data_IF_608544879801
#
_entry.id   IF_608544879801
#
_cell.length_a   1.000
_cell.length_b   1.000
_cell.length_c   1.000
_cell.angle_alpha   90.00
_cell.angle_beta   90.00
_cell.angle_gamma   90.00
#
_symmetry.space_group_name_H-M   'P 1'
#
loop_
_entity.id
_entity.type
_entity.pdbx_description
1 polymer ?
#
# COMPACT_ATOMS: atom_id res chain seq x y z
N UNK A 1 -3.45 18.50 6.11
CA UNK A 1 -2.74 17.94 5.13
C UNK A 1 -1.52 18.17 4.89
N UNK A 2 -0.99 19.19 4.07
CA UNK A 2 0.40 19.50 3.45
C UNK A 2 1.07 19.68 4.71
N UNK A 3 0.90 20.73 6.28
CA UNK A 3 1.56 20.71 7.16
C UNK A 3 1.54 19.73 7.92
N UNK A 4 1.50 18.43 8.03
CA UNK A 4 1.53 17.24 9.26
C UNK A 4 1.90 16.92 8.35
N UNK A 5 1.92 16.18 7.19
CA UNK A 5 2.33 15.56 6.16
C UNK A 5 3.92 15.95 5.32
N UNK A 6 4.26 17.04 4.96
CA UNK A 6 5.52 17.02 4.04
C UNK A 6 6.69 16.83 5.67
N UNK A 7 6.81 16.96 6.78
CA UNK A 7 8.19 16.38 7.50
C UNK A 7 7.96 14.99 7.50
N UNK A 8 6.89 14.37 7.86
CA UNK A 8 6.61 12.45 7.27
C UNK A 8 7.05 12.39 5.85
N UNK A 9 7.20 12.83 4.76
CA UNK A 9 7.70 13.02 3.60
C UNK A 9 8.86 12.59 3.19
N UNK A 10 9.56 13.76 3.99
CA UNK A 10 11.33 14.04 4.36
C UNK A 10 12.14 13.22 4.98
N UNK A 11 11.32 12.49 6.19
CA UNK A 11 12.29 11.70 7.03
C UNK A 11 12.14 9.99 6.57
N UNK A 12 13.16 9.12 7.02
CA UNK A 12 12.89 7.73 6.59
C UNK A 12 11.33 7.22 7.63
N UNK A 13 10.80 6.21 6.96
CA UNK A 13 9.53 5.58 7.97
C UNK A 13 9.37 5.41 9.22
N UNK A 14 8.69 6.18 9.80
CA UNK A 14 8.37 6.59 11.05
C UNK A 14 7.67 5.28 11.83
N UNK A 15 7.63 4.86 13.11
CA UNK A 15 6.55 3.79 13.44
C UNK A 15 7.09 2.28 13.16
N UNK A 16 7.32 2.00 11.79
CA UNK A 16 7.36 0.85 11.27
C UNK A 16 8.49 0.79 10.74
N UNK A 17 9.48 -1.09 10.61
CA UNK A 17 10.62 -1.17 9.96
C UNK A 17 10.45 -1.70 8.69
N UNK A 18 8.73 -2.19 8.31
CA UNK A 18 7.96 -2.55 7.09
C UNK A 18 8.67 -2.63 5.66
N UNK A 19 8.90 -0.77 5.97
CA UNK A 19 9.19 -0.34 4.58
C UNK A 19 10.64 -1.05 4.25
N UNK A 20 11.46 -1.44 5.02
CA UNK A 20 12.72 -2.15 4.49
C UNK A 20 12.56 -3.35 4.39
N UNK A 21 11.68 -4.30 5.06
CA UNK A 21 11.11 -5.84 4.56
C UNK A 21 10.43 -5.32 3.30
N UNK A 22 9.41 -4.73 2.54
CA UNK A 22 9.35 -4.18 1.10
C UNK A 22 10.60 -4.26 0.19
N UNK A 23 11.12 -3.40 0.72
CA UNK A 23 12.40 -3.35 -0.39
C UNK A 23 13.73 -4.57 -0.28
N UNK A 24 13.30 -5.45 0.52
CA UNK A 24 14.43 -6.20 0.83
C UNK A 24 13.50 -7.48 -0.02
N UNK A 25 12.33 -7.77 0.03
CA UNK A 25 11.45 -8.18 -0.81
C UNK A 25 11.43 -7.68 -2.26
N UNK A 26 11.33 -6.82 -2.69
CA UNK A 26 11.48 -6.20 -3.94
C UNK A 26 12.82 -6.26 -4.68
N UNK A 27 14.29 -6.57 -3.47
CA UNK A 27 15.29 -6.68 -4.08
C UNK A 27 15.60 -8.41 -4.38
N UNK A 28 14.83 -9.30 -3.73
CA UNK A 28 14.58 -10.87 -3.93
C UNK A 28 14.23 -10.94 -5.22
N UNK A 29 13.25 -10.44 -5.60
CA UNK A 29 12.20 -10.74 -6.61
C UNK A 29 13.06 -10.07 -7.63
N UNK A 30 13.78 -8.65 -8.24
CA UNK A 30 14.32 -8.24 -8.99
C UNK A 30 15.97 -9.18 -9.29
N UNK A 31 16.67 -9.66 -8.18
CA UNK A 31 17.49 -10.75 -8.48
C UNK A 31 17.16 -12.23 -9.21
N UNK A 32 15.71 -12.23 -9.06
CA UNK A 32 14.96 -13.38 -9.67
C UNK A 32 14.80 -14.48 -8.76
N UNK A 33 14.95 -14.51 -7.59
CA UNK A 33 14.89 -15.17 -6.79
C UNK A 33 13.14 -15.21 -6.31
N UNK A 34 12.51 -16.22 -5.93
CA UNK A 34 11.02 -16.16 -5.31
C UNK A 34 10.74 -16.10 -3.60
N UNK A 35 10.38 -15.32 -3.16
CA UNK A 35 9.85 -14.94 -1.69
C UNK A 35 9.20 -15.36 -1.06
N UNK A 36 8.17 -16.61 -2.16
CA UNK A 36 7.75 -17.88 -1.31
C UNK A 36 8.49 -19.18 -0.80
N UNK A 37 9.81 -18.93 -1.18
CA UNK A 37 10.73 -20.21 -0.98
C UNK A 37 11.96 -19.86 -0.06
N UNK A 38 12.21 -18.50 -0.63
CA UNK A 38 13.50 -18.29 0.30
C UNK A 38 12.81 -17.14 1.05
N UNK A 39 13.68 -16.39 2.48
CA UNK A 39 13.27 -16.13 3.61
C UNK A 39 14.25 -14.13 3.51
N UNK A 40 13.31 -13.73 4.04
CA UNK A 40 13.69 -11.91 4.39
C UNK A 40 15.28 -12.24 4.62
N UNK A 41 16.06 -11.36 4.12
CA UNK A 41 17.48 -10.85 3.90
C UNK A 41 18.46 -12.12 3.49
N UNK A 42 17.68 -13.36 2.40
CA UNK A 42 18.63 -14.63 2.40
C UNK A 42 18.81 -14.48 1.18
N UNK A 43 18.57 -13.27 0.36
CA UNK A 43 18.61 -12.71 -1.19
C UNK A 43 20.25 -12.18 -1.11
N UNK A 44 20.32 -11.77 0.01
CA UNK A 44 21.67 -10.73 0.17
C UNK A 44 21.13 -9.13 0.18
N UNK A 45 22.04 -8.35 -0.78
CA UNK A 45 21.87 -7.09 -1.13
C UNK A 45 21.92 -6.07 -0.52
N UNK A 46 21.99 -5.23 -1.09
CA UNK A 46 22.08 -3.75 -0.09
C UNK A 46 20.89 -3.58 0.96
N UNK A 47 19.77 -4.03 0.98
CA UNK A 47 18.93 -3.99 2.46
C UNK A 47 19.03 -5.19 3.29
N UNK A 48 19.58 -6.47 2.94
CA UNK A 48 19.72 -7.62 4.01
C UNK A 48 20.23 -7.23 5.76
N UNK A 49 21.16 -6.34 5.73
CA UNK A 49 22.02 -5.64 6.80
C UNK A 49 20.63 -5.07 7.37
N UNK A 50 20.05 -4.11 6.80
CA UNK A 50 19.17 -3.55 7.57
C UNK A 50 17.52 -3.89 7.66
N UNK A 51 17.59 -4.88 7.23
CA UNK A 51 16.39 -5.92 8.02
C UNK A 51 16.05 -6.51 9.22
N UNK A 52 15.15 -6.07 10.07
CA UNK A 52 14.71 -6.37 11.48
C UNK A 52 14.99 -7.90 11.85
N UNK A 53 15.98 -8.56 12.41
CA UNK A 53 16.46 -9.95 12.66
C UNK A 53 15.18 -10.57 13.66
N UNK A 54 14.28 -10.05 13.88
CA UNK A 54 12.62 -11.09 14.16
C UNK A 54 12.12 -11.35 12.89
N UNK A 55 12.62 -10.52 11.73
CA UNK A 55 12.16 -11.42 10.35
C UNK A 55 12.48 -11.70 9.51
N UNK A 56 14.17 -11.84 10.01
CA UNK A 56 15.18 -12.48 9.01
C UNK A 56 15.29 -13.86 9.43
N UNK A 57 15.14 -14.35 7.79
CA UNK A 57 14.75 -15.85 7.45
C UNK A 57 13.11 -16.51 7.16
N UNK A 58 12.54 -15.44 7.74
CA UNK A 58 10.83 -15.50 7.13
C UNK A 58 10.60 -15.77 6.19
N UNK A 59 9.69 -16.17 5.66
CA UNK A 59 9.18 -16.16 4.26
C UNK A 59 7.91 -15.51 4.12
N UNK A 60 7.52 -14.95 2.77
CA UNK A 60 6.28 -13.63 2.64
C UNK A 60 5.32 -13.69 3.24
N UNK A 61 4.95 -13.00 3.80
CA UNK A 61 3.43 -12.71 4.31
C UNK A 61 2.47 -11.69 3.02
N UNK A 62 3.17 -11.56 1.72
CA UNK A 62 2.49 -10.67 0.85
C UNK A 62 2.13 -11.13 -0.12
N UNK A 63 0.87 -10.80 -0.83
CA UNK A 63 0.44 -11.14 -2.46
C UNK A 63 1.18 -10.77 -3.46
N UNK A 64 1.15 -11.78 -4.50
CA UNK A 64 2.14 -11.29 -5.86
C UNK A 64 1.85 -9.46 -6.25
N UNK A 65 0.79 -8.85 -6.29
CA UNK A 65 1.37 -7.58 -7.07
C UNK A 65 1.95 -6.52 -6.11
N UNK A 66 1.67 -6.53 -4.32
CA UNK A 66 2.59 -5.61 -3.84
C UNK A 66 3.92 -6.49 -4.10
N UNK A 67 4.47 -7.52 -4.42
CA UNK A 67 5.91 -7.81 -4.41
C UNK A 67 6.27 -7.50 -6.11
N UNK A 68 5.85 -7.25 -6.49
CA UNK A 68 5.86 -6.71 -8.20
C UNK A 68 6.40 -5.01 -8.26
N UNK A 69 5.26 -4.93 -6.88
CA UNK A 69 5.08 -3.37 -6.63
C UNK A 69 6.69 -2.41 -5.98
N UNK A 70 6.69 -3.36 -4.85
CA UNK A 70 8.04 -3.32 -3.98
C UNK A 70 9.12 -3.17 -5.10
N UNK A 71 9.51 -4.38 -6.21
CA UNK A 71 10.24 -4.49 -6.86
C UNK A 71 10.80 -3.29 -8.19
N UNK A 72 9.33 -2.74 -8.42
CA UNK A 72 9.23 -1.77 -9.35
C UNK A 72 9.99 -0.72 -8.74
N UNK A 73 9.74 -0.94 -7.31
CA UNK A 73 10.22 0.94 -6.46
C UNK A 73 11.77 0.41 -6.25
N UNK A 74 11.54 -0.46 -6.08
CA UNK A 74 13.47 -0.52 -6.21
C UNK A 74 14.76 -0.91 -7.14
N UNK A 75 14.04 -1.16 -8.19
CA UNK A 75 14.29 -1.24 -9.37
C UNK A 75 14.65 0.32 -9.82
N UNK A 76 13.25 1.17 -9.79
CA UNK A 76 13.33 2.72 -10.15
C UNK A 76 13.84 3.46 -9.53
N UNK A 77 14.36 3.03 -8.13
CA UNK A 77 15.09 3.74 -7.27
C UNK A 77 16.98 3.55 -7.26
N UNK A 78 17.03 2.36 -8.61
CA UNK A 78 18.58 1.96 -8.72
C UNK A 78 18.86 1.10 -7.31
N UNK A 79 18.04 0.76 -6.89
CA UNK A 79 18.22 -0.45 -5.38
C UNK A 79 19.25 0.66 -4.45
N UNK A 80 19.11 1.67 -4.30
CA UNK A 80 19.87 2.82 -3.09
C UNK A 80 19.00 2.23 -2.05
N UNK A 81 20.03 2.23 -0.98
CA UNK A 81 19.11 1.56 0.69
C UNK A 81 17.91 2.62 0.88
N UNK A 82 18.76 4.25 1.19
CA UNK A 82 17.93 4.74 1.31
C UNK A 82 17.03 5.46 0.77
N UNK A 83 17.11 5.53 -1.07
CA UNK A 83 16.39 6.37 -1.36
C UNK A 83 14.88 4.87 -2.37
N UNK A 84 15.54 3.47 -1.61
CA UNK A 84 14.35 2.69 -2.05
C UNK A 84 13.38 2.53 -0.62
N UNK A 85 13.66 2.60 0.61
CA UNK A 85 12.77 2.43 1.40
C UNK A 85 12.05 3.88 1.72
N UNK A 86 12.93 5.08 1.37
CA UNK A 86 12.11 6.52 1.40
C UNK A 86 10.93 6.47 -0.21
N UNK A 87 11.01 5.90 -1.34
CA UNK A 87 10.29 5.70 -2.16
C UNK A 87 9.12 4.61 -1.67
N UNK A 88 9.22 3.56 -0.91
CA UNK A 88 8.10 2.76 -0.08
C UNK A 88 6.63 3.32 0.29
N UNK A 89 7.26 4.76 0.33
CA UNK A 89 5.99 5.60 0.75
C UNK A 89 4.95 5.86 -0.35
N UNK A 90 5.65 5.99 -1.84
CA UNK A 90 4.72 6.53 -3.02
C UNK A 90 3.63 6.10 -2.90
N UNK A 91 3.33 4.60 -3.16
CA UNK A 91 2.38 3.85 -3.31
C UNK A 91 1.17 3.87 -2.05
N UNK A 92 1.76 4.15 -0.88
CA UNK A 92 0.86 4.77 0.37
C UNK A 92 0.62 6.52 0.15
N UNK A 93 1.52 7.01 -0.28
CA UNK A 93 0.78 8.47 -0.84
C UNK A 93 -0.41 8.61 -1.86
N UNK A 94 0.22 7.85 -3.22
CA UNK A 94 -0.72 7.93 -4.09
C UNK A 94 -2.30 6.95 -3.86
N UNK A 95 -2.32 6.12 -3.02
CA UNK A 95 -3.63 5.39 -2.40
C UNK A 95 -4.24 6.27 -1.46
N UNK A 96 -3.37 7.17 -0.55
CA UNK A 96 -4.55 8.15 -0.12
C UNK A 96 -4.88 8.96 -0.82
N UNK A 97 -3.87 9.57 -1.64
CA UNK A 97 -4.72 10.37 -2.60
C UNK A 97 -5.59 10.32 -3.69
N UNK A 98 -6.03 8.88 -4.23
CA UNK A 98 -6.64 8.11 -4.37
C UNK A 98 -8.06 7.85 -3.24
N UNK A 99 -8.35 7.92 -2.17
CA UNK A 99 -9.24 8.22 -0.51
C UNK A 99 -9.41 9.05 -0.88
N UNK A 100 -9.09 10.46 -0.66
CA UNK A 100 -8.96 11.75 -1.02
C UNK A 100 -10.19 12.06 -2.07
N UNK A 101 -10.10 11.05 -3.14
CA UNK A 101 -11.35 11.28 -4.25
C UNK A 101 -12.18 10.56 -3.80
N UNK A 102 -11.91 9.33 -3.84
CA UNK A 102 -13.18 8.47 -3.91
C UNK A 102 -14.13 8.55 -2.28
N UNK A 103 -13.58 8.37 -1.04
CA UNK A 103 -14.44 8.79 -0.07
C UNK A 103 -15.58 10.24 0.27
N UNK A 104 -15.57 11.29 -0.54
CA UNK A 104 -16.11 11.99 -0.82
C UNK A 104 -17.39 11.89 -1.59
N UNK A 105 -16.88 11.08 -3.00
CA UNK A 105 -17.60 10.58 -3.46
C UNK A 105 -18.78 9.70 -3.57
N UNK A 106 -18.33 8.25 -2.51
CA UNK A 106 -18.85 7.63 -1.98
C UNK A 106 -19.77 8.06 -0.86
N UNK A 107 -19.85 9.47 -0.33
CA UNK A 107 -20.43 9.77 0.67
C UNK A 107 -21.87 10.55 -0.11
N UNK A 108 -21.19 11.08 -1.34
CA UNK A 108 -22.11 11.65 -1.88
C UNK A 108 -23.74 10.83 -2.36
N UNK A 109 -22.52 9.78 -2.67
CA UNK A 109 -23.75 8.68 -3.25
C UNK A 109 -24.78 8.29 -2.74
N UNK A 110 -24.49 7.94 -0.89
CA UNK A 110 -25.05 7.60 -0.09
C UNK A 110 -25.76 8.68 0.79
N UNK A 111 -25.60 9.96 0.41
CA UNK A 111 -26.22 10.73 1.02
C UNK A 111 -26.00 11.45 2.55
N UNK A 112 -24.48 11.82 2.61
CA UNK A 112 -24.16 11.80 3.57
C UNK A 112 -23.22 13.09 3.52
N UNK A 113 -22.67 13.77 4.66
CA UNK A 113 -22.00 14.69 4.38
C UNK A 113 -20.41 14.50 3.58
N UNK A 114 -20.33 14.87 2.48
CA UNK A 114 -18.81 14.76 2.12
C UNK A 114 -17.31 15.22 3.31
N UNK A 115 -17.64 16.65 3.70
CA UNK A 115 -17.06 16.89 4.20
C UNK A 115 -16.22 15.82 5.81
N UNK A 116 -17.35 15.64 6.81
CA UNK A 116 -17.24 14.26 7.92
C UNK A 116 -16.91 13.29 7.11
N UNK A 117 -17.08 12.67 6.35
CA UNK A 117 -16.24 11.46 5.62
C UNK A 117 -15.03 11.49 5.28
N UNK A 118 -14.39 12.39 4.81
CA UNK A 118 -13.20 13.15 4.90
C UNK A 118 -12.53 13.07 5.98
N UNK A 119 -12.86 13.91 6.80
CA UNK A 119 -12.19 14.25 8.58
C UNK A 119 -12.25 12.91 8.78
N UNK A 120 -13.24 11.93 8.87
CA UNK A 120 -13.27 10.77 9.58
C UNK A 120 -12.37 9.50 8.81
N UNK A 121 -12.67 9.67 7.58
CA UNK A 121 -12.34 8.20 6.48
C UNK A 121 -10.72 8.44 6.73
N UNK A 122 -10.06 9.70 5.70
CA UNK A 122 -8.96 9.95 5.12
C UNK A 122 -7.61 10.95 6.23
N UNK A 123 -8.28 11.68 6.82
CA UNK A 123 -8.02 12.63 7.54
C UNK A 123 -7.47 12.31 8.56
N UNK A 124 -7.66 11.44 9.65
CA UNK A 124 -7.74 11.04 10.55
C UNK A 124 -6.48 10.89 11.29
N UNK A 125 -5.68 11.17 12.29
CA UNK A 125 -4.34 10.49 12.76
C UNK A 125 -3.54 9.46 12.32
N UNK A 126 -4.65 8.48 12.79
CA UNK A 126 -4.34 7.01 12.29
C UNK A 126 -4.01 6.95 10.92
N UNK A 127 -4.61 7.20 10.19
CA UNK A 127 -4.36 7.02 8.92
C UNK A 127 -3.11 8.00 8.09
N UNK A 128 -2.66 8.95 8.83
CA UNK A 128 -1.82 9.57 8.30
C UNK A 128 -0.54 9.30 8.91
N UNK A 129 -0.82 8.81 10.25
CA UNK A 129 0.60 8.11 11.12
C UNK A 129 0.97 6.70 10.28
N UNK A 130 -0.08 6.11 10.00
CA UNK A 130 0.37 4.33 9.69
C UNK A 130 0.53 4.75 8.19
N UNK A 131 -0.73 5.26 7.11
CA UNK A 131 -0.28 4.67 5.93
C UNK A 131 0.83 5.43 5.20
N UNK A 132 1.12 7.10 5.91
CA UNK A 132 1.82 7.83 4.84
C UNK A 132 3.50 8.21 5.79
N UNK A 133 3.00 7.60 7.37
CA UNK A 133 4.55 8.39 8.13
C UNK A 133 5.29 6.70 8.05
N UNK A 134 4.14 5.29 8.83
CA UNK A 134 5.06 4.33 8.21
C UNK A 134 5.41 3.26 6.86
N UNK A 135 4.51 4.35 6.33
CA UNK A 135 4.73 3.46 4.92
C UNK A 135 3.65 2.22 4.47
N UNK A 136 2.58 1.60 5.41
CA UNK A 136 2.05 0.63 5.19
C UNK A 136 1.51 0.33 3.75
N UNK A 137 1.96 -0.94 3.50
CA UNK A 137 1.37 -2.11 1.77
C UNK A 137 -0.31 -1.83 2.07
N UNK A 138 -1.17 -1.45 3.30
CA UNK A 138 -2.19 -1.77 3.13
C UNK A 138 -2.86 -0.72 2.25
N UNK A 139 -2.42 0.56 2.14
CA UNK A 139 -2.85 1.37 1.66
C UNK A 139 -3.57 1.34 -0.08
N UNK A 140 -2.65 1.16 -0.83
CA UNK A 140 -3.35 -0.03 -1.69
C UNK A 140 -4.45 -0.77 -2.01
N UNK A 141 -4.51 -1.18 -0.96
CA UNK A 141 -5.82 -2.25 -0.75
C UNK A 141 -7.12 -1.77 -0.69
N UNK A 142 -6.61 -1.06 0.25
CA UNK A 142 -8.35 0.47 0.86
C UNK A 142 -8.18 1.39 0.19
N UNK A 143 -7.75 1.32 -1.16
CA UNK A 143 -7.55 2.29 -2.35
C UNK A 143 -8.32 1.52 -3.37
N UNK A 144 -8.12 0.51 -3.50
CA UNK A 144 -8.94 -0.53 -4.24
C UNK A 144 -10.14 -0.72 -4.32
N UNK A 145 -10.30 -1.37 -2.45
CA UNK A 145 -11.64 -1.61 -1.96
C UNK A 145 -12.80 -0.44 -1.82
N UNK A 146 -12.03 0.84 -1.97
CA UNK A 146 -13.02 2.07 -2.22
C UNK A 146 -12.63 2.10 -3.78
N UNK A 147 -12.22 2.08 -4.53
CA UNK A 147 -12.63 2.13 -6.09
C UNK A 147 -13.58 1.29 -6.40
N UNK A 148 -13.98 0.18 -6.09
CA UNK A 148 -15.01 -1.19 -5.95
C UNK A 148 -15.89 -0.36 -5.40
N UNK A 149 -16.15 -0.26 -4.41
CA UNK A 149 -17.46 0.24 -3.91
C UNK A 149 -17.82 1.25 -5.01
N UNK A 150 -17.16 2.34 -5.15
CA UNK A 150 -17.74 3.64 -5.99
C UNK A 150 -18.17 3.83 -7.36
N UNK A 151 -17.70 2.54 -7.85
CA UNK A 151 -18.02 2.06 -8.91
C UNK A 151 -19.96 1.42 -9.68
N UNK A 152 -19.46 0.39 -8.10
CA UNK A 152 -20.95 -0.03 -8.00
C UNK A 152 -21.81 0.66 -7.18
N UNK A 153 -21.64 1.69 -6.61
CA UNK A 153 -22.86 2.43 -6.26
C UNK A 153 -22.84 3.74 -7.50
N UNK A 154 -22.04 4.25 -8.58
CA UNK A 154 -21.81 5.30 -9.03
C UNK A 154 -23.05 4.46 -10.38
N UNK A 155 -22.90 3.35 -10.56
CA UNK A 155 -23.17 2.68 -11.28
C UNK A 155 -23.99 1.29 -11.58
N UNK A 156 -24.90 1.41 -10.56
CA UNK A 156 -25.96 0.24 -10.26
C UNK A 156 -26.17 -0.97 -11.45
N UNK A 157 -25.62 -1.37 -12.15
CA UNK A 157 -25.76 -2.10 -13.68
C UNK A 157 -25.03 -3.77 -13.10
N UNK A 158 -25.57 -5.15 -13.91
CA UNK A 158 -25.13 -5.99 -13.91
C UNK A 158 -23.18 -6.17 -14.01
N UNK A 159 -23.17 -5.30 -14.72
CA UNK A 159 -21.20 -5.21 -15.02
C UNK A 159 -20.12 -4.61 -13.71
N UNK A 160 -21.00 -3.61 -13.41
CA UNK A 160 -20.13 -3.05 -12.21
C UNK A 160 -20.70 -3.68 -10.74
N UNK A 161 -21.47 -4.69 -10.48
CA UNK A 161 -22.00 -5.53 -9.67
C UNK A 161 -20.62 -7.00 -9.53
N UNK A 162 -21.26 -7.37 -11.11
CA UNK A 162 -20.76 -8.71 -11.10
C UNK A 162 -19.46 -9.07 -11.64
N UNK A 163 -19.14 -7.77 -12.56
CA UNK A 163 -17.69 -7.49 -12.94
C UNK A 163 -16.34 -6.78 -12.52
N UNK A 164 -16.74 -5.75 -12.77
CA UNK A 164 -16.03 -4.56 -12.68
C UNK A 164 -15.16 -4.53 -10.61
N UNK A 165 -16.56 -4.40 -9.59
CA UNK A 165 -16.30 -4.57 -8.46
C UNK A 165 -15.35 -5.77 -7.77
N UNK A 166 -16.04 -7.11 -8.72
CA UNK A 166 -15.13 -8.55 -8.64
C UNK A 166 -13.65 -8.37 -8.68
N UNK A 167 -13.66 -7.55 -9.76
CA UNK A 167 -12.34 -7.75 -10.56
C UNK A 167 -11.46 -6.54 -9.54
N UNK A 168 -11.82 -5.39 -9.22
CA UNK A 168 -11.12 -4.28 -8.15
C UNK A 168 -10.97 -4.93 -6.88
N UNK A 169 -11.48 -6.06 -5.91
CA UNK A 169 -11.41 -6.46 -5.04
C UNK A 169 -10.66 -7.75 -5.04
N UNK A 170 -10.86 -8.29 -6.27
CA UNK A 170 -9.64 -9.15 -7.16
C UNK A 170 -8.14 -8.46 -6.96
N UNK A 171 -7.93 -6.98 -7.71
CA UNK A 171 -6.77 -6.15 -7.35
C UNK A 171 -6.36 -5.85 -5.77
N UNK A 172 -7.51 -5.59 -5.10
CA UNK A 172 -7.16 -5.32 -3.75
C UNK A 172 -6.60 -6.55 -2.79
N UNK A 173 -7.23 -7.56 -2.93
CA UNK A 173 -6.86 -9.17 -2.56
C UNK A 173 -5.64 -9.29 -2.78
N UNK A 174 -5.25 -9.14 -4.27
CA UNK A 174 -3.29 -9.30 -4.70
C UNK A 174 -2.64 -8.18 -4.24
N UNK A 175 -3.08 -7.10 -3.58
CA UNK A 175 -2.28 -6.10 -2.73
C UNK A 175 -2.16 -6.91 -1.30
N UNK A 176 -3.30 -7.02 -0.68
CA UNK A 176 -3.20 -7.83 0.53
C UNK A 176 -4.57 -8.43 0.78
N UNK A 177 -4.25 -9.31 1.17
CA UNK A 177 -5.52 -10.72 1.49
C UNK A 177 -6.94 -10.07 2.10
N UNK A 178 -6.60 -9.46 3.04
CA UNK A 178 -7.97 -8.74 3.81
C UNK A 178 -8.74 -7.43 2.65
N UNK A 179 -8.43 -7.40 1.88
CA UNK A 179 -9.08 -6.79 0.63
C UNK A 179 -10.47 -7.44 0.39
N UNK A 180 -10.36 -8.21 0.46
CA UNK A 180 -11.30 -9.60 0.16
C UNK A 180 -12.58 -9.66 1.58
N UNK A 181 -12.50 -8.91 2.79
CA UNK A 181 -12.89 -9.27 3.95
C UNK A 181 -14.19 -7.83 3.76
N UNK A 182 -14.09 -7.00 2.95
CA UNK A 182 -14.90 -6.07 2.20
C UNK A 182 -16.38 -6.36 1.92
#
# INVERSE_FOLDING_TARGET
LSLWSLPLLLVPPVLSPDAVLYADLGWTLSVGENPYHVGLATSGGPFAYLVDPLWSGSGVAYPPLTLRLNELVVVASGAQPYWSVIAMRVPAILAVAAMLVLVPRIAALLGRPRRGAVWLGVLNPLLVLHFLGAAHNDAPMVAATLAAIWVVLRWPRWWSAFVAGPLLIAVAMAFKQQGGLA
#
